data_IF_461698287279
#
_entry.id   IF_461698287279
#
_cell.length_a   1.000
_cell.length_b   1.000
_cell.length_c   1.000
_cell.angle_alpha   90.00
_cell.angle_beta   90.00
_cell.angle_gamma   90.00
#
_symmetry.space_group_name_H-M   'P 1'
#
loop_
_entity.id
_entity.type
_entity.pdbx_description
1 polymer ?
#
# COMPACT_ATOMS: atom_id res chain seq x y z
N UNK A 1 -9.33 7.58 -11.64
CA UNK A 1 -8.40 6.69 -10.12
C UNK A 1 -8.20 6.84 -9.22
N UNK A 2 -9.37 7.96 -8.83
CA UNK A 2 -9.73 7.42 -7.61
C UNK A 2 -10.23 6.12 -6.85
N UNK A 3 -11.90 6.02 -8.07
CA UNK A 3 -12.70 4.92 -8.26
C UNK A 3 -12.31 3.61 -8.25
N UNK A 4 -10.77 3.59 -8.85
CA UNK A 4 -10.37 2.57 -9.21
C UNK A 4 -9.77 2.19 -7.91
N UNK A 5 -8.71 2.66 -7.03
CA UNK A 5 -8.17 2.75 -5.98
C UNK A 5 -9.17 2.12 -4.72
N UNK A 6 -10.01 3.07 -5.02
CA UNK A 6 -11.00 2.90 -3.69
C UNK A 6 -12.07 1.47 -3.97
N UNK A 7 -12.17 0.80 -5.44
CA UNK A 7 -12.67 -0.30 -5.07
C UNK A 7 -11.77 -1.32 -5.36
N UNK A 8 -10.84 -1.19 -5.12
CA UNK A 8 -9.42 -2.27 -5.26
C UNK A 8 -9.43 -2.00 -3.69
N UNK A 9 -9.04 -1.35 -2.82
CA UNK A 9 -8.72 -1.75 -1.69
C UNK A 9 -10.46 -1.95 -0.41
N UNK A 10 -11.65 -1.36 -0.82
CA UNK A 10 -12.81 -2.10 -0.50
C UNK A 10 -12.90 -3.70 -0.69
N UNK A 11 -12.42 -3.83 -1.99
CA UNK A 11 -11.90 -5.77 -2.35
C UNK A 11 -11.08 -6.61 -1.10
N UNK A 12 -10.11 -5.51 -0.83
CA UNK A 12 -8.66 -6.39 -0.27
C UNK A 12 -9.28 -6.39 1.21
N UNK A 13 -9.39 -4.81 2.05
CA UNK A 13 -9.64 -4.91 3.35
C UNK A 13 -10.98 -5.38 3.99
N UNK A 14 -11.03 -5.72 4.90
CA UNK A 14 -12.23 -6.27 5.74
C UNK A 14 -12.91 -4.83 6.02
N UNK A 15 -14.44 -4.57 5.96
CA UNK A 15 -14.92 -3.81 6.16
C UNK A 15 -15.05 -2.96 7.35
N UNK A 16 -14.31 -1.70 7.07
CA UNK A 16 -14.00 -1.09 8.70
C UNK A 16 -12.28 -1.43 8.82
N UNK A 17 -11.93 -1.88 8.43
CA UNK A 17 -10.38 -2.34 8.75
C UNK A 17 -9.79 -1.00 8.71
N UNK A 18 -8.68 -0.98 9.25
CA UNK A 18 -7.37 0.29 9.15
C UNK A 18 -6.48 -0.25 7.97
N UNK A 19 -6.19 -0.10 7.39
CA UNK A 19 -5.14 0.12 6.26
C UNK A 19 -3.81 1.55 6.28
N UNK A 20 -2.75 1.40 6.13
CA UNK A 20 -1.60 2.67 6.04
C UNK A 20 -1.77 2.10 4.40
N UNK A 21 -1.49 3.68 4.39
CA UNK A 21 -1.01 3.63 3.10
C UNK A 21 0.67 4.70 3.08
N UNK A 22 1.61 4.24 2.40
CA UNK A 22 3.01 4.95 2.32
C UNK A 22 3.35 5.04 0.72
N UNK A 23 3.98 6.39 1.14
CA UNK A 23 4.93 6.87 -0.24
C UNK A 23 5.71 7.12 0.30
N UNK A 24 6.89 7.04 -0.98
CA UNK A 24 8.42 7.26 -0.40
C UNK A 24 8.66 7.89 -1.88
N UNK A 25 9.38 9.18 -1.26
CA UNK A 25 9.06 10.21 -2.42
C UNK A 25 10.80 10.51 -1.80
N UNK A 26 11.85 10.67 -2.79
CA UNK A 26 13.98 11.83 -2.15
C UNK A 26 14.50 11.20 -0.92
N UNK A 27 14.16 9.85 -0.33
CA UNK A 27 14.44 9.80 0.82
C UNK A 27 13.61 9.44 1.98
N UNK A 28 12.44 10.39 2.04
CA UNK A 28 11.95 10.68 2.97
C UNK A 28 10.10 9.70 2.57
N UNK A 29 9.66 9.70 3.73
CA UNK A 29 8.14 8.52 3.37
C UNK A 29 7.16 9.64 4.39
N UNK A 30 5.87 9.54 3.59
CA UNK A 30 4.73 10.03 3.90
C UNK A 30 4.00 8.71 4.30
N UNK A 31 3.35 9.13 5.16
CA UNK A 31 2.21 8.10 5.98
C UNK A 31 0.87 8.16 6.49
N UNK A 32 -0.41 7.23 6.05
CA UNK A 32 -1.49 8.01 7.04
C UNK A 32 -2.25 6.75 7.03
N UNK A 33 -2.98 6.51 7.91
CA UNK A 33 -3.97 5.06 8.51
C UNK A 33 -5.07 5.80 8.33
N UNK A 34 -5.88 4.56 7.24
CA UNK A 34 -7.38 4.89 6.88
C UNK A 34 -8.45 4.00 6.90
N UNK A 35 -9.44 4.03 7.48
CA UNK A 35 -10.85 3.40 7.47
C UNK A 35 -11.72 3.70 7.20
N UNK A 36 -11.24 5.22 6.35
CA UNK A 36 -12.31 5.50 5.17
C UNK A 36 -11.89 5.72 4.12
N UNK A 37 -11.96 5.15 3.19
CA UNK A 37 -11.48 4.78 1.88
C UNK A 37 -11.52 5.77 0.61
N UNK A 38 -12.74 6.17 1.21
CA UNK A 38 -12.97 7.65 0.09
C UNK A 38 -11.86 8.45 0.53
N UNK A 39 -11.67 8.69 1.91
CA UNK A 39 -10.29 9.60 1.85
C UNK A 39 -9.31 9.10 1.60
N UNK A 40 -8.62 7.74 1.39
CA UNK A 40 -7.35 6.85 1.50
C UNK A 40 -7.64 7.70 -0.03
N UNK A 41 -8.94 7.37 -1.26
CA UNK A 41 -8.37 7.15 -2.55
C UNK A 41 -8.55 8.94 -3.06
N UNK A 42 -9.01 9.71 -2.57
CA UNK A 42 -8.29 11.10 -2.70
C UNK A 42 -6.98 11.45 -1.78
N UNK A 43 -6.33 10.60 -1.08
CA UNK A 43 -5.16 10.97 -0.79
C UNK A 43 -3.77 10.06 -1.68
N UNK A 44 -4.55 8.90 -1.94
CA UNK A 44 -3.32 8.35 -2.86
C UNK A 44 -3.12 9.38 -4.39
N UNK A 45 -4.55 9.80 -4.69
CA UNK A 45 -4.86 10.20 -6.25
C UNK A 45 -3.80 11.92 -6.13
N UNK A 46 -3.65 12.43 -5.11
CA UNK A 46 -2.89 13.72 -4.42
C UNK A 46 -1.36 13.01 -4.29
N UNK A 47 -0.90 12.18 -4.19
CA UNK A 47 0.11 11.97 -4.02
C UNK A 47 0.85 11.04 -5.18
N UNK A 48 -0.22 10.91 -6.34
CA UNK A 48 -0.04 10.44 -7.60
C UNK A 48 0.40 11.38 -8.75
N UNK A 49 -0.12 12.52 -8.31
CA UNK A 49 -0.11 14.05 -8.64
C UNK A 49 1.16 14.76 -8.08
N UNK A 50 1.66 14.32 -7.10
CA UNK A 50 3.21 14.80 -6.60
C UNK A 50 4.51 14.15 -7.51
N UNK A 51 5.47 14.60 -8.33
CA UNK A 51 6.54 14.34 -9.15
C UNK A 51 7.65 14.10 -8.23
N UNK A 52 7.84 14.44 -6.77
CA UNK A 52 8.83 13.36 -6.25
C UNK A 52 8.36 12.12 -5.26
N UNK A 53 7.06 12.15 -5.68
CA UNK A 53 7.07 10.28 -4.99
C UNK A 53 6.97 9.21 -6.08
N UNK A 54 7.51 8.68 -5.59
CA UNK A 54 8.42 7.47 -6.44
C UNK A 54 7.30 6.22 -6.75
N UNK A 55 7.02 6.21 -5.33
CA UNK A 55 5.89 4.81 -5.24
C UNK A 55 4.88 5.01 -4.26
N UNK A 56 3.69 4.61 -4.14
CA UNK A 56 2.60 4.43 -3.27
C UNK A 56 2.26 2.66 -2.70
N UNK A 57 2.44 2.58 -1.46
CA UNK A 57 1.96 1.18 -0.78
C UNK A 57 0.88 1.57 -0.39
N UNK A 58 0.17 0.24 -0.26
CA UNK A 58 -1.06 0.37 0.72
C UNK A 58 -0.88 -1.24 1.46
N UNK A 59 -1.26 -1.15 2.88
CA UNK A 59 -0.80 -2.58 3.55
C UNK A 59 -1.92 -3.82 2.88
N UNK A 60 -1.71 -5.09 2.74
CA UNK A 60 -2.54 -5.93 1.95
C UNK A 60 -3.42 -6.34 3.12
N UNK A 61 -3.17 -6.45 4.00
CA UNK A 61 -3.94 -6.37 5.16
C UNK A 61 -4.05 -5.46 6.46
N UNK A 62 -5.24 -5.62 6.96
CA UNK A 62 -5.66 -4.72 8.08
C UNK A 62 -4.89 -4.82 8.83
N UNK A 63 -4.58 -3.55 9.79
CA UNK A 63 -3.51 -3.36 11.06
C UNK A 63 -4.26 -3.23 12.38
N UNK A 64 -3.82 -3.40 13.49
CA UNK A 64 -4.25 -3.12 14.44
C UNK A 64 -5.22 -1.72 14.43
N UNK A 65 -6.54 -1.81 14.76
CA UNK A 65 -7.21 -0.29 14.81
C UNK A 65 -6.68 0.79 15.31
N UNK A 66 -6.05 0.52 16.35
CA UNK A 66 -5.62 1.33 17.66
C UNK A 66 -4.23 2.25 16.21
N UNK A 67 -4.23 2.00 15.60
CA UNK A 67 -3.17 3.03 14.03
C UNK A 67 -3.27 3.83 14.28
N UNK A 68 -4.86 3.97 13.92
CA UNK A 68 -5.70 4.78 13.00
C UNK A 68 -5.15 6.32 13.98
N UNK A 69 -5.29 5.90 15.38
CA UNK A 69 -4.76 7.26 16.16
C UNK A 69 -3.78 8.37 15.73
N UNK A 70 -2.23 7.73 14.76
CA UNK A 70 -1.11 7.85 14.81
C UNK A 70 -1.47 9.35 13.61
N UNK A 71 -2.45 8.83 12.77
CA UNK A 71 -2.10 9.44 11.30
C UNK A 71 -3.90 9.29 10.83
N UNK A 72 -4.96 9.90 11.53
CA UNK A 72 -6.16 9.64 10.98
C UNK A 72 -6.89 9.63 9.98
N UNK A 73 -7.11 8.93 9.10
CA UNK A 73 -7.63 9.60 7.97
C UNK A 73 -6.83 10.91 6.72
N UNK A 74 -5.80 10.45 7.04
CA UNK A 74 -4.66 11.62 6.37
C UNK A 74 -3.73 11.26 6.11
N UNK A 75 -2.40 12.01 5.42
CA UNK A 75 -1.67 11.95 5.14
C UNK A 75 -0.24 12.72 5.89
N UNK A 76 0.45 12.21 6.92
CA UNK A 76 1.42 13.11 7.08
C UNK A 76 2.52 12.81 6.47
N UNK A 77 3.11 14.45 5.69
CA UNK A 77 4.51 14.40 4.92
C UNK A 77 5.76 14.69 5.74
N UNK A 78 6.60 14.11 5.47
CA UNK A 78 7.94 13.81 5.52
C UNK A 78 7.96 12.84 7.24
N UNK A 79 7.71 12.37 7.66
CA UNK A 79 8.27 11.35 8.28
C UNK A 79 9.64 11.56 9.49
N UNK A 80 9.22 11.66 10.56
CA UNK A 80 10.47 11.87 11.49
C UNK A 80 10.65 10.49 12.19
N UNK A 81 11.84 10.57 12.52
CA UNK A 81 12.08 9.44 13.13
C UNK A 81 11.58 8.90 14.64
N UNK A 82 10.38 9.86 15.43
CA UNK A 82 9.41 9.34 16.03
C UNK A 82 8.19 9.02 15.54
N UNK A 83 7.90 9.11 14.41
CA UNK A 83 6.61 8.64 13.90
C UNK A 83 6.88 7.08 13.38
N UNK A 84 6.29 6.46 13.94
CA UNK A 84 6.11 4.87 13.68
C UNK A 84 5.15 4.43 12.35
N UNK A 85 5.77 3.50 11.49
CA UNK A 85 4.83 3.10 10.82
C UNK A 85 4.61 1.55 10.78
N UNK A 86 3.58 0.76 10.22
CA UNK A 86 2.97 -0.50 10.57
C UNK A 86 4.39 -1.26 10.57
N UNK A 87 4.56 -2.43 11.74
CA UNK A 87 5.80 -3.37 11.69
C UNK A 87 4.85 -4.56 11.78
N UNK A 88 5.11 -5.56 11.55
CA UNK A 88 4.46 -6.64 11.14
C UNK A 88 3.55 -7.09 12.45
N UNK A 89 3.80 -6.90 13.46
CA UNK A 89 3.31 -7.61 14.69
C UNK A 89 1.77 -6.48 14.72
N UNK A 90 1.97 -5.38 13.98
CA UNK A 90 0.62 -4.85 13.71
C UNK A 90 -0.82 -5.41 12.73
N UNK A 91 0.15 -6.01 12.17
CA UNK A 91 -0.92 -6.82 11.15
C UNK A 91 -1.37 -8.12 11.97
N UNK A 92 -3.03 -7.70 12.53
CA UNK A 92 -3.83 -8.55 13.49
C UNK A 92 -4.42 -10.16 12.77
N UNK A 93 -4.43 -10.04 11.08
CA UNK A 93 -5.00 -11.07 10.76
C UNK A 93 -4.80 -10.77 9.58
N UNK A 94 -3.95 -12.23 8.77
CA UNK A 94 -3.56 -12.10 7.21
C UNK A 94 -4.76 -12.90 6.69
N UNK A 95 -5.62 -11.97 5.83
CA UNK A 95 -6.62 -12.64 5.14
C UNK A 95 -6.30 -12.75 3.90
N UNK A 96 -5.36 -12.15 3.13
CA UNK A 96 -4.36 -12.14 2.17
C UNK A 96 -3.08 -12.66 2.17
N UNK A 97 -2.22 -13.71 1.53
CA UNK A 97 -1.48 -14.02 1.52
C UNK A 97 -0.68 -13.83 -0.17
N UNK A 98 0.56 -13.03 0.33
CA UNK A 98 1.08 -12.78 -1.63
C UNK A 98 1.51 -13.73 -2.05
N UNK A 99 1.83 -14.25 -3.07
CA UNK A 99 3.11 -15.13 -3.92
C UNK A 99 2.93 -14.50 -4.98
N UNK A 100 4.24 -14.59 -5.19
CA UNK A 100 5.58 -13.84 -6.14
C UNK A 100 5.38 -14.91 -7.31
N UNK A 101 5.66 -14.90 -7.78
CA UNK A 101 5.95 -16.01 -8.82
C UNK A 101 6.78 -15.02 -9.97
N UNK A 102 8.06 -15.55 -10.11
CA UNK A 102 8.77 -14.65 -11.10
C UNK A 102 9.24 -15.87 -11.91
N UNK A 103 9.65 -15.75 -13.79
CA UNK A 103 9.34 -16.98 -14.81
C UNK A 103 11.04 -16.86 -14.50
N UNK A 104 11.68 -17.95 -15.00
CA UNK A 104 13.56 -17.69 -14.82
C UNK A 104 13.34 -17.01 -16.67
N UNK A 105 14.16 -15.89 -16.20
CA UNK A 105 14.97 -15.23 -17.50
C UNK A 105 16.25 -14.52 -17.00
N UNK A 106 16.77 -13.52 -17.70
CA UNK A 106 18.31 -12.86 -17.72
C UNK A 106 17.66 -11.48 -16.58
N UNK A 107 18.81 -11.42 -16.08
CA UNK A 107 18.41 -10.36 -15.14
C UNK A 107 18.06 -8.79 -16.01
N UNK A 108 17.46 -8.66 -15.35
CA UNK A 108 16.84 -6.86 -16.52
C UNK A 108 16.13 -6.77 -17.36
N UNK A 109 16.00 -8.39 -17.92
CA UNK A 109 14.92 -8.04 -19.08
C UNK A 109 13.35 -9.09 -18.56
N UNK A 110 12.36 -8.34 -19.23
CA UNK A 110 10.78 -8.63 -18.27
C UNK A 110 10.70 -9.72 -19.17
N UNK A 111 9.85 -10.33 -18.21
CA UNK A 111 8.92 -11.59 -18.79
C UNK A 111 8.36 -11.46 -20.48
N UNK A 112 8.18 -12.63 -20.68
CA UNK A 112 7.28 -12.84 -22.41
C UNK A 112 6.18 -13.33 -21.72
N UNK A 113 5.16 -13.51 -22.31
CA UNK A 113 3.80 -14.08 -22.09
C UNK A 113 4.33 -15.58 -22.00
N UNK A 114 5.20 -15.91 -22.95
CA UNK A 114 5.36 -17.27 -22.46
C UNK A 114 6.41 -17.93 -21.59
N UNK A 115 7.06 -16.99 -20.97
CA UNK A 115 7.82 -16.92 -19.42
C UNK A 115 7.05 -17.02 -18.60
N UNK A 116 5.84 -15.91 -19.06
CA UNK A 116 4.90 -16.17 -17.77
C UNK A 116 4.10 -16.89 -17.66
N UNK A 117 3.47 -17.74 -18.95
CA UNK A 117 2.62 -18.94 -18.26
C UNK A 117 3.29 -19.86 -17.98
N UNK A 118 4.94 -20.24 -18.54
CA UNK A 118 5.86 -21.00 -17.49
C UNK A 118 5.77 -21.05 -16.25
N UNK A 119 5.64 -19.72 -16.18
CA UNK A 119 5.98 -19.72 -14.37
C UNK A 119 4.57 -19.99 -13.56
N UNK A 120 3.50 -19.79 -14.31
CA UNK A 120 2.32 -20.39 -13.67
C UNK A 120 1.48 -21.76 -13.96
N UNK A 121 2.51 -22.21 -14.50
CA UNK A 121 2.39 -23.33 -14.82
C UNK A 121 3.11 -24.73 -13.62
#
# INVERSE_FOLDING_TARGET
MKDNVQNVVSILAAPGGVVEVRALADGVTHSGYFDDYDALARSVEALDADPSVAGIYVTLNTVNPALLARRANRIKMRLSRKDATTADADILRRRWFPVDIDPVRPSGVSSTEEEHAAALA
#
